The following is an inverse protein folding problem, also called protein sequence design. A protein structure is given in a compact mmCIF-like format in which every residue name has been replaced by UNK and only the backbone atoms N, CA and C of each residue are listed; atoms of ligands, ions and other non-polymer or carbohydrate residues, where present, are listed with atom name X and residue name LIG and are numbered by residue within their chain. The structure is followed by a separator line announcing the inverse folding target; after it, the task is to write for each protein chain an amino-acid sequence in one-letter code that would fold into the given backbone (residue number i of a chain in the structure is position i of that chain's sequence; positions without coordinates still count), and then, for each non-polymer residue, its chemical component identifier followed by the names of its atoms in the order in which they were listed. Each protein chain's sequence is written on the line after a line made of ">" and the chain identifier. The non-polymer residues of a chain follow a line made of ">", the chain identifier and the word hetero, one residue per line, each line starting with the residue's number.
data_IF_269877521350
#
_entry.id   IF_269877521350
#
_cell.length_a   1.000
_cell.length_b   1.000
_cell.length_c   1.000
_cell.angle_alpha   90.00
_cell.angle_beta   90.00
_cell.angle_gamma   90.00
#
_symmetry.space_group_name_H-M   'P 1'
#
loop_
_entity.id
_entity.type
_entity.pdbx_description
1 polymer ?
#
# COMPACT_ATOMS: atom_id res chain seq x y z
N UNK A 1 -16.73 -26.41 -23.50
CA UNK A 1 -15.44 -26.79 -22.48
C UNK A 1 -15.08 -26.19 -21.38
N UNK A 2 -14.63 -24.53 -22.22
CA UNK A 2 -13.44 -23.64 -21.24
C UNK A 2 -14.63 -22.77 -20.29
N UNK A 3 -15.54 -22.63 -20.33
CA UNK A 3 -16.68 -21.61 -19.85
C UNK A 3 -16.26 -21.87 -18.46
N UNK A 4 -16.60 -22.95 -17.96
CA UNK A 4 -16.72 -23.49 -16.43
C UNK A 4 -15.21 -23.10 -16.06
N UNK A 5 -14.45 -23.29 -16.60
CA UNK A 5 -13.07 -23.00 -16.07
C UNK A 5 -12.33 -21.43 -16.14
N UNK A 6 -13.07 -20.56 -16.31
CA UNK A 6 -12.98 -18.98 -16.80
C UNK A 6 -14.23 -18.85 -15.72
N UNK A 7 -14.83 -19.01 -15.56
CA UNK A 7 -15.60 -19.14 -14.12
C UNK A 7 -15.10 -19.14 -12.68
N UNK A 8 -14.87 -20.30 -12.64
CA UNK A 8 -14.09 -20.89 -11.32
C UNK A 8 -12.63 -19.48 -11.43
N UNK A 9 -11.85 -18.90 -12.26
CA UNK A 9 -10.98 -18.40 -12.33
C UNK A 9 -11.68 -16.90 -11.44
N UNK A 10 -12.71 -16.74 -12.25
CA UNK A 10 -13.40 -14.91 -12.41
C UNK A 10 -13.51 -14.90 -10.59
N UNK A 11 -14.46 -16.26 -9.62
CA UNK A 11 -14.78 -16.10 -8.83
C UNK A 11 -13.56 -16.42 -7.87
N UNK A 12 -12.16 -16.73 -8.12
CA UNK A 12 -11.28 -16.76 -7.43
C UNK A 12 -10.19 -15.42 -7.23
N UNK A 13 -10.27 -14.68 -8.49
CA UNK A 13 -9.40 -13.26 -8.21
C UNK A 13 -10.25 -12.29 -8.25
N UNK A 14 -11.67 -12.29 -7.02
CA UNK A 14 -12.18 -11.32 -6.78
C UNK A 14 -11.49 -11.31 -5.28
N UNK A 15 -11.17 -12.17 -4.58
CA UNK A 15 -10.48 -11.80 -3.61
C UNK A 15 -8.63 -11.46 -4.23
N UNK A 16 -8.25 -10.51 -3.89
CA UNK A 16 -6.67 -10.10 -4.29
C UNK A 16 -6.17 -10.50 -3.25
N UNK A 17 -4.79 -11.06 -3.52
CA UNK A 17 -3.65 -11.64 -2.54
C UNK A 17 -2.78 -10.05 -1.84
N UNK A 18 -3.57 -10.23 -0.98
CA UNK A 18 -3.42 -9.52 0.37
C UNK A 18 -1.81 -9.75 0.67
N UNK A 19 -0.53 -9.43 0.31
CA UNK A 19 1.11 -9.36 0.99
C UNK A 19 0.38 -8.43 2.41
N UNK A 20 0.88 -9.22 3.37
CA UNK A 20 1.29 -8.78 4.80
C UNK A 20 2.47 -8.82 5.31
N UNK A 21 2.88 -7.32 5.31
CA UNK A 21 4.69 -7.82 6.26
C UNK A 21 4.20 -8.04 7.31
N UNK A 22 5.06 -8.86 7.94
CA UNK A 22 4.81 -9.59 9.52
C UNK A 22 3.72 -9.77 10.24
N UNK A 23 2.55 -10.02 9.43
CA UNK A 23 1.16 -10.23 9.58
C UNK A 23 0.64 -8.98 10.39
N UNK A 24 1.61 -7.56 10.35
CA UNK A 24 1.38 -6.61 10.55
C UNK A 24 0.71 -5.23 9.70
N UNK A 25 1.60 -5.09 8.74
CA UNK A 25 1.28 -4.16 8.30
C UNK A 25 0.77 -4.62 6.66
N UNK A 26 -0.08 -4.26 6.03
CA UNK A 26 -0.47 -4.88 4.59
C UNK A 26 0.56 -3.80 3.63
N UNK A 27 1.30 -4.61 2.86
CA UNK A 27 2.35 -4.33 2.00
C UNK A 27 1.27 -3.94 0.58
N UNK A 28 1.35 -2.59 0.15
CA UNK A 28 0.89 -2.18 -1.18
C UNK A 28 0.60 -0.83 -1.10
N UNK A 29 0.03 -0.22 -2.49
CA UNK A 29 0.44 0.92 -3.04
C UNK A 29 -0.40 2.17 -1.83
N UNK A 30 -1.12 1.51 -0.71
CA UNK A 30 -1.75 3.09 0.41
C UNK A 30 -0.37 2.94 1.09
N UNK A 31 -0.09 1.77 1.62
CA UNK A 31 1.03 2.14 2.44
C UNK A 31 2.28 3.05 2.42
N UNK A 32 2.52 2.36 0.87
CA UNK A 32 3.65 3.35 -0.05
C UNK A 32 3.30 4.80 -0.27
N UNK A 33 1.98 5.02 -0.12
CA UNK A 33 1.50 6.61 -0.37
C UNK A 33 1.50 7.13 1.11
N UNK A 34 1.12 6.31 2.20
CA UNK A 34 1.20 6.81 3.84
C UNK A 34 2.76 6.82 4.01
N UNK A 35 3.52 6.42 3.61
CA UNK A 35 5.40 6.75 3.90
C UNK A 35 5.59 7.96 3.41
N UNK A 36 5.33 7.99 1.81
CA UNK A 36 5.33 9.47 1.05
C UNK A 36 5.18 10.48 2.40
N UNK A 37 3.70 10.31 2.65
CA UNK A 37 3.54 11.53 3.09
C UNK A 37 4.06 11.81 4.18
N UNK A 38 4.34 10.91 5.18
CA UNK A 38 5.05 11.16 6.01
C UNK A 38 6.53 11.58 6.29
N UNK A 39 6.97 11.18 5.45
CA UNK A 39 8.04 11.49 4.98
C UNK A 39 8.61 12.91 4.23
N UNK A 40 7.46 13.36 3.93
CA UNK A 40 7.51 14.90 3.12
C UNK A 40 6.95 16.04 4.66
N UNK A 41 6.21 15.68 5.32
CA UNK A 41 5.50 16.15 6.48
C UNK A 41 7.03 16.33 7.45
N UNK A 42 7.40 14.84 7.10
CA UNK A 42 8.61 15.36 8.54
C UNK A 42 9.90 15.84 7.96
N UNK A 43 10.10 16.07 6.56
CA UNK A 43 10.87 16.85 5.95
C UNK A 43 10.71 18.50 6.18
N UNK A 44 9.49 18.70 5.91
CA UNK A 44 8.94 19.68 6.21
C UNK A 44 9.03 20.48 7.71
N UNK A 45 8.59 19.57 8.36
CA UNK A 45 8.72 20.09 9.89
C UNK A 45 10.19 20.22 10.18
N UNK A 46 11.19 19.51 9.91
CA UNK A 46 12.55 19.75 9.79
C UNK A 46 13.17 20.79 9.16
N UNK A 47 12.70 21.10 8.09
CA UNK A 47 13.11 22.61 7.48
C UNK A 47 12.59 23.74 8.00
N UNK A 48 11.43 23.64 8.18
CA UNK A 48 10.80 24.88 9.18
C UNK A 48 11.71 25.29 11.00
N UNK A 49 11.81 23.61 11.54
CA UNK A 49 12.81 24.25 12.66
C UNK A 49 13.92 24.83 12.47
N UNK A 50 14.92 24.41 11.32
CA UNK A 50 15.94 24.81 10.82
C UNK A 50 16.34 26.26 10.07
N UNK A 51 15.46 26.47 10.03
CA UNK A 51 14.92 27.84 9.27
C UNK A 51 14.57 29.09 10.08
N UNK A 52 14.40 28.64 11.44
CA UNK A 52 13.78 29.11 13.08
C UNK A 52 14.94 29.86 13.84
N UNK A 53 16.22 29.73 13.19
CA UNK A 53 17.65 30.06 13.77
C UNK A 53 18.43 30.89 12.97
#
# INVERSE_FOLDING_TARGET
>A
KNRRTVLFFLHKIQTPVGLKASKVVPVGVNTMSAILKTTFSYYMMLRALAGER
#
